data_IF_216184727916
#
_entry.id   IF_216184727916
#
_cell.length_a   1.000
_cell.length_b   1.000
_cell.length_c   1.000
_cell.angle_alpha   90.00
_cell.angle_beta   90.00
_cell.angle_gamma   90.00
#
_symmetry.space_group_name_H-M   'P 1'
#
loop_
_entity.id
_entity.type
_entity.pdbx_description
1 polymer ?
#
# COMPACT_ATOMS: atom_id res chain seq x y z
N UNK A 1 2.53 -3.55 -1.50
CA UNK A 1 3.83 -2.40 -2.35
C UNK A 1 3.33 -1.69 -3.87
N UNK A 2 2.60 -0.62 -3.70
CA UNK A 2 2.95 0.08 -5.10
C UNK A 2 4.69 0.20 -5.43
N UNK A 3 4.53 -0.04 -6.82
CA UNK A 3 5.69 -0.07 -7.02
C UNK A 3 6.70 1.34 -7.66
N UNK A 4 6.18 2.55 -7.13
CA UNK A 4 6.16 3.69 -7.17
C UNK A 4 7.55 4.48 -7.11
N UNK A 5 8.39 3.82 -6.84
CA UNK A 5 10.15 4.31 -6.60
C UNK A 5 10.69 3.35 -7.25
N UNK A 6 10.24 1.97 -7.50
CA UNK A 6 11.12 1.20 -8.14
C UNK A 6 11.15 1.18 -9.97
N UNK A 7 12.40 0.73 -10.48
CA UNK A 7 12.49 0.88 -12.05
C UNK A 7 11.02 -0.62 -12.37
N UNK A 8 10.68 -0.37 -12.63
CA UNK A 8 9.63 -1.10 -13.33
C UNK A 8 9.92 -1.10 -14.59
N UNK A 9 10.43 -2.29 -15.30
CA UNK A 9 10.24 -2.73 -16.84
C UNK A 9 10.25 -4.22 -17.27
N UNK A 10 10.52 -4.42 -18.39
CA UNK A 10 10.07 -5.50 -19.02
C UNK A 10 10.34 -6.97 -18.38
N UNK A 11 11.40 -6.24 -17.98
CA UNK A 11 12.82 -7.20 -17.21
C UNK A 11 12.36 -7.64 -15.89
N UNK A 12 12.02 -6.92 -15.68
CA UNK A 12 11.74 -6.79 -13.64
C UNK A 12 11.53 -5.58 -13.48
N UNK A 13 11.06 -5.40 -11.74
CA UNK A 13 11.32 -4.41 -10.91
C UNK A 13 12.95 -4.57 -10.34
N UNK A 14 13.54 -3.26 -10.82
CA UNK A 14 14.46 -3.16 -9.97
C UNK A 14 14.76 -2.30 -8.91
N UNK A 15 15.17 -2.00 -8.04
CA UNK A 15 15.44 -1.55 -6.44
C UNK A 15 17.12 -0.85 -6.85
N UNK A 16 17.36 0.03 -7.45
CA UNK A 16 18.94 -0.07 -7.58
C UNK A 16 20.00 -0.83 -7.72
N UNK A 17 20.07 -1.85 -6.91
CA UNK A 17 21.59 -2.63 -6.35
C UNK A 17 20.59 -4.07 -7.27
N UNK A 18 21.39 -3.88 -8.68
CA UNK A 18 20.81 -5.20 -9.12
C UNK A 18 21.75 -6.86 -9.21
N UNK A 19 22.12 -6.90 -8.37
CA UNK A 19 23.39 -8.01 -7.64
C UNK A 19 22.15 -9.06 -7.76
N UNK A 20 21.01 -9.23 -7.53
CA UNK A 20 19.97 -10.36 -7.35
C UNK A 20 19.11 -10.10 -8.21
N UNK A 21 19.36 -10.31 -9.72
CA UNK A 21 18.21 -10.64 -10.64
C UNK A 21 17.81 -11.84 -10.40
N UNK A 22 16.24 -12.33 -10.27
CA UNK A 22 15.70 -13.22 -10.07
C UNK A 22 16.08 -14.12 -11.14
N UNK A 23 16.55 -15.63 -10.16
CA UNK A 23 16.87 -16.85 -11.50
C UNK A 23 15.63 -16.95 -11.98
N UNK A 24 15.87 -17.81 -13.28
CA UNK A 24 14.41 -17.82 -13.98
C UNK A 24 13.70 -18.87 -13.30
N UNK A 25 13.97 -19.50 -12.55
CA UNK A 25 13.31 -20.41 -11.55
C UNK A 25 11.64 -19.86 -10.54
N UNK A 26 12.31 -18.68 -10.54
CA UNK A 26 11.59 -17.92 -9.30
C UNK A 26 10.32 -18.19 -9.46
N UNK A 27 9.48 -19.03 -8.18
CA UNK A 27 8.35 -19.46 -8.15
C UNK A 27 7.39 -18.44 -7.57
N UNK A 28 8.06 -16.86 -7.24
CA UNK A 28 7.55 -16.24 -6.42
C UNK A 28 6.50 -15.24 -7.82
N UNK A 29 6.61 -15.36 -8.80
CA UNK A 29 6.02 -14.53 -10.10
C UNK A 29 6.73 -13.25 -9.74
N UNK A 30 7.98 -12.65 -9.71
CA UNK A 30 8.65 -11.58 -9.89
C UNK A 30 9.41 -11.57 -10.70
N UNK A 31 9.14 -10.13 -11.79
CA UNK A 31 9.41 -9.97 -13.35
C UNK A 31 8.71 -10.56 -14.32
N UNK A 32 8.99 -10.19 -15.83
CA UNK A 32 7.94 -10.68 -16.75
C UNK A 32 6.81 -9.75 -16.78
N UNK A 33 6.97 -8.48 -16.70
CA UNK A 33 5.60 -7.59 -16.58
C UNK A 33 5.58 -7.30 -18.38
N UNK A 34 4.40 -7.64 -18.33
CA UNK A 34 3.35 -8.06 -19.75
C UNK A 34 2.99 -6.48 -19.80
N UNK A 35 2.60 -6.03 -21.09
CA UNK A 35 2.02 -4.59 -21.22
C UNK A 35 2.67 -3.24 -20.55
N UNK A 36 4.11 -3.29 -20.38
CA UNK A 36 4.18 -2.37 -19.16
C UNK A 36 4.53 -0.99 -20.17
N UNK A 37 4.01 0.36 -19.16
CA UNK A 37 4.22 1.29 -20.33
C UNK A 37 4.12 2.48 -19.21
N UNK A 38 4.75 3.39 -19.05
CA UNK A 38 5.13 4.77 -18.65
C UNK A 38 4.36 5.97 -19.45
N UNK A 39 4.07 6.74 -19.00
CA UNK A 39 3.97 8.11 -20.30
C UNK A 39 3.83 8.96 -19.03
N UNK A 40 3.98 10.37 -19.96
CA UNK A 40 3.95 11.61 -18.99
C UNK A 40 3.36 12.36 -20.20
N UNK A 41 2.28 13.05 -19.24
CA UNK A 41 0.78 13.95 -19.76
C UNK A 41 1.95 15.65 -19.46
N UNK A 42 2.13 16.47 -20.38
CA UNK A 42 2.68 17.61 -20.35
C UNK A 42 1.39 18.67 -19.91
N UNK A 43 0.39 18.69 -20.46
CA UNK A 43 -0.94 19.21 -20.43
C UNK A 43 -1.23 19.16 -18.36
N UNK A 44 -0.85 17.81 -17.96
CA UNK A 44 -1.65 18.08 -16.90
C UNK A 44 -0.60 17.38 -15.98
N UNK A 45 0.48 17.28 -16.08
CA UNK A 45 1.51 17.00 -15.40
C UNK A 45 1.87 15.73 -14.96
N UNK A 46 0.16 14.72 -15.67
CA UNK A 46 0.50 12.93 -15.11
C UNK A 46 1.15 12.22 -15.65
N UNK A 47 2.08 11.55 -14.69
CA UNK A 47 2.99 10.29 -14.96
C UNK A 47 2.07 8.70 -14.44
N UNK A 48 2.00 8.13 -15.77
CA UNK A 48 0.83 6.79 -15.87
C UNK A 48 2.23 5.94 -15.59
N UNK A 49 1.83 4.78 -14.97
CA UNK A 49 3.04 3.27 -14.77
C UNK A 49 2.31 2.80 -14.84
N UNK A 50 1.48 1.44 -15.59
CA UNK A 50 0.67 0.50 -15.75
C UNK A 50 1.60 -0.86 -16.01
N UNK A 51 0.91 -1.94 -16.04
CA UNK A 51 1.82 -3.53 -16.37
C UNK A 51 0.70 -4.55 -15.72
N UNK A 52 1.00 -5.69 -16.38
CA UNK A 52 0.09 -6.91 -16.09
C UNK A 52 1.45 -7.72 -15.69
N UNK A 53 0.78 -8.76 -15.36
CA UNK A 53 2.14 -9.58 -14.83
C UNK A 53 1.18 -10.92 -15.09
N UNK A 54 1.78 -11.96 -15.47
CA UNK A 54 0.99 -13.38 -15.01
C UNK A 54 2.66 -14.56 -15.04
N UNK A 55 1.70 -15.55 -14.14
CA UNK A 55 2.62 -16.74 -13.88
C UNK A 55 1.86 -18.03 -14.03
N UNK A 56 1.83 -18.71 -15.44
CA UNK A 56 1.17 -19.98 -15.07
C UNK A 56 1.95 -20.99 -15.22
N UNK A 57 1.75 -22.42 -14.09
CA UNK A 57 2.88 -23.29 -13.76
C UNK A 57 1.49 -24.60 -13.90
N UNK A 58 1.75 -25.71 -13.64
CA UNK A 58 1.22 -26.84 -13.45
C UNK A 58 0.21 -27.29 -11.95
N UNK A 59 0.87 -26.34 -11.20
CA UNK A 59 0.40 -26.10 -9.67
C UNK A 59 -0.20 -25.09 -9.55
N UNK A 60 -0.11 -23.77 -10.00
CA UNK A 60 -0.85 -22.43 -9.90
C UNK A 60 -0.92 -21.96 -10.97
N UNK A 61 -1.43 -20.81 -11.00
CA UNK A 61 -1.49 -19.14 -11.81
C UNK A 61 -1.57 -18.16 -11.03
N UNK A 62 -1.20 -17.35 -11.30
CA UNK A 62 -1.10 -16.10 -10.74
C UNK A 62 -0.85 -15.07 -11.40
N UNK A 63 -1.93 -13.79 -11.01
CA UNK A 63 -1.87 -12.42 -12.25
C UNK A 63 -2.33 -11.34 -11.25
N UNK A 64 -1.33 -10.47 -12.00
CA UNK A 64 -1.23 -8.91 -11.02
C UNK A 64 -1.33 -7.69 -12.33
N UNK A 65 -2.56 -6.99 -12.15
CA UNK A 65 -2.30 -5.44 -12.85
C UNK A 65 -2.73 -4.56 -11.79
N UNK A 66 -1.77 -3.57 -12.46
CA UNK A 66 -1.80 -2.29 -11.69
C UNK A 66 -1.91 -1.41 -12.94
N UNK A 67 -2.14 -0.15 -11.89
CA UNK A 67 -2.24 1.26 -13.18
C UNK A 67 -1.77 2.25 -11.46
N UNK A 68 -0.98 3.26 -11.84
CA UNK A 68 -0.87 3.90 -11.41
C UNK A 68 -0.42 5.56 -11.65
N UNK A 69 -0.92 6.44 -11.08
CA UNK A 69 -0.75 7.91 -11.41
C UNK A 69 0.01 8.76 -10.70
N UNK A 70 0.41 9.84 -10.88
CA UNK A 70 1.27 10.42 -10.31
C UNK A 70 1.23 11.94 -10.58
N UNK A 71 1.57 13.18 -9.96
CA UNK A 71 1.63 14.56 -10.01
C UNK A 71 2.39 14.96 -9.41
N UNK A 72 4.21 15.13 -9.69
CA UNK A 72 4.85 16.05 -9.15
C UNK A 72 5.10 16.98 -9.45
N UNK A 73 5.05 18.46 -8.01
CA UNK A 73 5.19 19.20 -8.34
C UNK A 73 6.70 19.69 -8.20
N UNK A 74 7.27 20.93 -7.52
CA UNK A 74 8.13 21.30 -7.31
C UNK A 74 7.69 22.34 -6.03
N UNK A 75 8.60 23.30 -5.19
CA UNK A 75 8.28 24.37 -4.18
C UNK A 75 7.48 25.34 -4.84
N UNK A 76 7.45 25.41 -6.38
CA UNK A 76 6.73 26.92 -7.45
C UNK A 76 5.35 25.98 -7.63
N UNK A 77 4.80 25.13 -8.15
CA UNK A 77 3.83 24.14 -8.33
C UNK A 77 4.12 24.17 -9.40
N UNK A 78 5.59 23.87 -10.39
CA UNK A 78 5.66 23.41 -11.47
C UNK A 78 5.70 21.79 -11.43
N UNK A 79 4.89 21.31 -12.60
CA UNK A 79 5.16 19.82 -13.15
C UNK A 79 6.56 19.78 -13.37
N UNK A 80 6.66 18.53 -12.75
CA UNK A 80 8.43 17.93 -12.81
C UNK A 80 8.04 16.88 -13.80
N UNK A 81 8.65 16.93 -14.69
CA UNK A 81 8.79 16.16 -16.16
C UNK A 81 10.00 14.73 -15.61
N UNK A 82 10.54 15.08 -15.07
CA UNK A 82 12.04 14.08 -15.03
C UNK A 82 12.08 13.92 -12.94
N UNK A 83 10.97 13.12 -12.47
CA UNK A 83 10.63 12.85 -10.96
C UNK A 83 12.44 12.45 -10.16
N UNK A 84 12.88 10.88 -11.06
CA UNK A 84 13.78 10.55 -11.01
C UNK A 84 14.88 11.42 -10.74
N UNK A 85 15.49 11.92 -11.83
CA UNK A 85 16.07 13.60 -12.17
C UNK A 85 16.63 14.19 -11.31
N UNK A 86 15.33 14.66 -11.20
CA UNK A 86 14.97 16.20 -9.99
C UNK A 86 14.01 15.54 -8.64
N UNK A 87 15.04 14.36 -7.88
CA UNK A 87 14.15 14.14 -7.01
C UNK A 87 14.19 14.88 -5.89
N UNK A 88 15.19 15.19 -5.86
CA UNK A 88 15.45 16.88 -4.50
C UNK A 88 14.74 17.86 -4.81
N UNK A 89 14.06 18.21 -5.95
CA UNK A 89 13.17 18.84 -6.55
C UNK A 89 11.46 19.11 -6.43
N UNK A 90 11.39 17.83 -5.35
CA UNK A 90 9.96 17.46 -5.56
C UNK A 90 9.10 17.53 -4.10
N UNK A 91 8.13 18.79 -4.51
CA UNK A 91 7.45 18.93 -2.62
C UNK A 91 6.39 18.49 -2.55
N UNK A 92 5.36 18.26 -3.67
CA UNK A 92 4.46 17.54 -3.64
C UNK A 92 3.97 16.47 -4.77
N UNK A 93 3.47 15.39 -4.02
CA UNK A 93 2.87 13.89 -5.01
C UNK A 93 1.63 13.66 -4.89
N UNK A 94 0.85 13.97 -6.02
CA UNK A 94 -0.72 13.42 -5.73
C UNK A 94 -0.38 12.00 -6.45
N UNK A 95 -1.46 11.25 -5.97
CA UNK A 95 -0.56 9.38 -6.22
C UNK A 95 -2.47 9.11 -5.99
N UNK A 96 -2.39 8.47 -7.51
CA UNK A 96 -3.71 7.64 -7.41
C UNK A 96 -2.88 6.03 -8.01
N UNK A 97 -3.52 4.75 -6.99
CA UNK A 97 -2.72 3.55 -7.52
C UNK A 97 -3.86 2.96 -7.51
N UNK A 98 -3.91 1.83 -8.01
CA UNK A 98 -5.21 0.76 -8.49
C UNK A 98 -4.23 -0.92 -8.90
N UNK A 99 -4.59 -1.80 -8.07
CA UNK A 99 -3.90 -2.89 -8.28
C UNK A 99 -4.70 -4.26 -7.53
N UNK A 100 -4.94 -4.72 -8.79
CA UNK A 100 -5.88 -6.33 -8.60
C UNK A 100 -4.68 -7.14 -8.70
N UNK A 101 -4.95 -8.62 -8.13
CA UNK A 101 -4.34 -9.92 -9.10
C UNK A 101 -5.22 -11.14 -8.12
N UNK A 102 -4.99 -12.01 -8.76
CA UNK A 102 -5.43 -13.38 -7.97
C UNK A 102 -4.27 -14.69 -8.30
N UNK A 103 -4.54 -15.20 -7.40
CA UNK A 103 -3.93 -16.83 -7.30
C UNK A 103 -4.81 -18.27 -7.60
N UNK A 104 -4.74 -18.59 -8.26
CA UNK A 104 -5.18 -20.02 -8.21
C UNK A 104 -4.44 -20.99 -8.19
N UNK A 105 -4.50 -22.24 -7.32
CA UNK A 105 -3.83 -23.34 -7.42
C UNK A 105 -4.63 -24.78 -7.06
N UNK A 106 -4.28 -26.28 -6.80
CA UNK A 106 -4.85 -27.40 -6.71
C UNK A 106 -5.53 -27.06 -5.32
N UNK A 107 -5.17 -26.18 -4.33
CA UNK A 107 -5.71 -26.19 -2.81
C UNK A 107 -6.58 -24.72 -2.85
N UNK A 108 -7.06 -23.95 -3.59
CA UNK A 108 -7.83 -22.83 -3.60
C UNK A 108 -7.43 -21.74 -4.60
N UNK A 109 -8.46 -20.79 -4.42
CA UNK A 109 -7.97 -19.70 -5.14
C UNK A 109 -8.12 -18.81 -4.15
N UNK A 110 -7.63 -17.22 -4.45
CA UNK A 110 -7.42 -16.24 -3.84
C UNK A 110 -7.62 -15.15 -4.54
N UNK A 111 -8.08 -13.70 -4.91
CA UNK A 111 -8.25 -11.94 -5.25
C UNK A 111 -8.33 -11.27 -4.58
N UNK A 112 -7.56 -9.98 -4.86
CA UNK A 112 -7.43 -8.93 -4.05
C UNK A 112 -7.66 -7.83 -5.37
N UNK A 113 -8.47 -6.49 -4.53
CA UNK A 113 -8.36 -5.22 -5.34
C UNK A 113 -8.27 -4.36 -4.47
N UNK A 114 -7.09 -3.06 -4.43
CA UNK A 114 -6.71 -2.07 -4.14
C UNK A 114 -6.86 -1.18 -4.48
N UNK A 115 -7.42 0.32 -4.18
CA UNK A 115 -7.46 1.35 -4.75
C UNK A 115 -6.87 2.48 -3.95
N UNK A 116 -6.03 3.31 -4.19
CA UNK A 116 -5.05 4.08 -3.30
C UNK A 116 -5.34 5.73 -3.86
N UNK A 117 -5.59 6.64 -2.62
CA UNK A 117 -5.65 8.22 -3.25
C UNK A 117 -4.56 8.75 -2.28
N UNK A 118 -3.45 8.94 -2.70
CA UNK A 118 -2.55 9.87 -1.47
C UNK A 118 -2.22 11.75 -1.85
N UNK A 119 -2.30 12.18 -0.69
CA UNK A 119 -1.70 13.80 -1.37
C UNK A 119 -0.92 14.06 -0.47
N UNK A 120 0.48 14.05 -0.87
CA UNK A 120 1.20 14.28 0.02
C UNK A 120 2.29 15.50 -0.42
N UNK A 121 2.46 16.35 0.54
CA UNK A 121 3.49 17.47 0.44
C UNK A 121 4.50 17.92 1.74
N UNK A 122 5.07 18.59 1.34
CA UNK A 122 6.51 18.26 2.44
C UNK A 122 7.81 17.79 1.86
N UNK A 123 7.79 17.45 1.22
CA UNK A 123 8.77 16.67 0.60
C UNK A 123 10.11 17.26 -0.26
N UNK A 124 9.88 18.40 0.07
CA UNK A 124 11.58 19.26 -0.73
C UNK A 124 11.64 19.32 0.86
N UNK A 125 13.34 19.94 0.39
CA UNK A 125 14.78 19.79 1.28
C UNK A 125 13.89 21.04 2.78
N UNK A 126 13.37 21.99 2.05
CA UNK A 126 13.55 23.19 2.63
C UNK A 126 11.80 23.19 3.89
N UNK A 127 10.86 21.98 3.70
CA UNK A 127 10.36 21.91 4.41
C UNK A 127 10.52 21.03 6.04
N UNK A 128 9.93 21.38 6.83
CA UNK A 128 10.27 21.03 8.07
C UNK A 128 8.87 19.64 8.37
N UNK A 129 8.14 19.69 7.44
CA UNK A 129 7.12 18.62 7.95
C UNK A 129 6.98 17.95 6.51
N UNK A 130 6.46 16.33 6.52
CA UNK A 130 5.66 15.98 5.29
C UNK A 130 4.30 15.97 5.56
N UNK A 131 3.41 16.37 5.06
CA UNK A 131 1.92 16.00 5.19
C UNK A 131 1.28 15.08 4.55
N UNK A 132 0.21 14.22 4.71
CA UNK A 132 0.02 13.34 3.97
C UNK A 132 -1.93 12.60 4.59
N UNK A 133 -2.43 13.26 3.60
CA UNK A 133 -3.94 12.70 3.48
C UNK A 133 -4.39 11.85 2.50
N UNK A 134 -5.21 11.11 2.42
CA UNK A 134 -5.60 10.06 1.44
C UNK A 134 -6.69 9.09 2.32
N UNK A 135 -7.22 8.00 0.95
CA UNK A 135 -7.39 6.48 1.20
C UNK A 135 -7.09 5.68 0.74
N UNK A 136 -7.51 4.92 1.32
CA UNK A 136 -6.96 3.36 0.99
C UNK A 136 -8.36 2.56 0.62
N UNK A 137 -8.62 2.22 0.10
CA UNK A 137 -9.47 0.87 0.05
C UNK A 137 -9.01 -0.22 -0.54
N UNK A 138 -8.88 -1.37 -0.16
CA UNK A 138 -8.66 -2.66 -0.13
C UNK A 138 -9.34 -3.74 0.22
N UNK A 139 -10.11 -4.64 -1.00
CA UNK A 139 -11.15 -5.68 -1.00
C UNK A 139 -10.45 -7.29 -0.96
N UNK A 140 -10.78 -8.36 -1.26
CA UNK A 140 -10.62 -9.66 -1.30
C UNK A 140 -10.97 -10.72 -0.91
N UNK A 141 -10.64 -11.55 -1.99
CA UNK A 141 -11.67 -12.97 -1.53
C UNK A 141 -10.49 -14.18 -1.26
N UNK A 142 -10.84 -14.98 -0.89
CA UNK A 142 -9.66 -16.60 -0.81
C UNK A 142 -11.05 -17.27 -0.39
N UNK A 143 -10.65 -18.90 -1.35
CA UNK A 143 -11.68 -19.99 -0.95
C UNK A 143 -10.66 -21.52 -0.80
N UNK A 144 -11.17 -22.18 -0.41
CA UNK A 144 -10.37 -23.72 -0.71
C UNK A 144 -10.70 -24.73 0.08
N UNK A 145 -10.31 -25.73 0.26
CA UNK A 145 -10.73 -26.98 1.15
C UNK A 145 -10.01 -27.09 2.15
N UNK A 146 -10.38 -28.16 3.50
CA UNK A 146 -9.62 -28.69 4.26
C UNK A 146 -9.95 -29.64 4.03
N UNK A 147 -8.67 -30.53 4.47
CA UNK A 147 -8.20 -31.65 4.87
C UNK A 147 -9.54 -32.81 4.34
N UNK A 148 -10.66 -32.60 4.99
CA UNK A 148 -12.03 -32.98 5.13
C UNK A 148 -13.05 -32.82 4.19
N UNK A 149 -12.05 -32.18 3.27
CA UNK A 149 -12.79 -31.62 2.22
C UNK A 149 -14.08 -30.59 2.13
N UNK A 150 -13.75 -30.00 3.33
CA UNK A 150 -15.17 -28.95 3.60
C UNK A 150 -14.22 -27.52 3.26
N UNK A 151 -15.22 -26.51 2.50
CA UNK A 151 -15.21 -25.44 1.90
C UNK A 151 -14.90 -24.29 3.28
N UNK A 152 -14.02 -23.49 2.34
CA UNK A 152 -13.52 -22.26 3.86
C UNK A 152 -13.53 -21.41 2.64
N UNK A 153 -14.09 -20.46 3.34
CA UNK A 153 -14.09 -19.23 2.28
C UNK A 153 -13.67 -17.93 3.15
N UNK A 154 -13.42 -16.65 2.66
CA UNK A 154 -13.48 -15.16 3.25
C UNK A 154 -13.45 -14.36 2.56
N UNK A 155 -13.96 -13.35 2.69
CA UNK A 155 -13.83 -12.25 2.15
C UNK A 155 -13.51 -10.84 3.39
N UNK A 156 -12.90 -9.89 2.48
CA UNK A 156 -12.70 -8.87 3.60
C UNK A 156 -12.99 -7.77 2.59
N UNK A 157 -13.13 -6.31 3.06
CA UNK A 157 -12.99 -5.05 2.88
C UNK A 157 -12.62 -4.12 4.10
N UNK A 158 -11.17 -3.33 3.22
CA UNK A 158 -10.68 -2.41 4.52
C UNK A 158 -10.92 -1.13 4.01
N UNK A 159 -11.56 -0.06 4.69
CA UNK A 159 -11.56 1.34 3.99
C UNK A 159 -10.71 2.08 5.56
N UNK A 160 -9.55 2.76 4.91
CA UNK A 160 -9.02 3.80 6.12
C UNK A 160 -8.85 5.16 5.22
N UNK A 161 -9.42 6.19 6.27
CA UNK A 161 -8.72 7.30 5.89
C UNK A 161 -7.73 8.24 6.65
N UNK A 162 -7.02 8.37 5.89
CA UNK A 162 -5.43 9.27 6.58
C UNK A 162 -6.04 10.68 6.55
N UNK A 163 -5.95 11.47 7.57
CA UNK A 163 -6.37 12.38 8.41
C UNK A 163 -4.99 13.46 9.12
N UNK A 164 -4.63 14.39 8.22
CA UNK A 164 -3.51 15.29 8.50
C UNK A 164 -2.33 14.37 8.95
N UNK A 165 -2.13 13.52 8.44
CA UNK A 165 -0.98 12.12 8.52
C UNK A 165 0.61 13.61 8.77
N UNK A 166 1.03 13.49 9.73
CA UNK A 166 2.68 14.71 9.64
C UNK A 166 3.55 13.75 10.00
N UNK A 167 4.81 14.41 9.43
CA UNK A 167 6.32 13.60 10.04
C UNK A 167 6.72 15.08 9.76
N UNK A 168 7.07 14.68 11.20
CA UNK A 168 8.58 16.16 11.67
C UNK A 168 10.05 16.01 11.09
N UNK A 169 10.54 16.20 10.24
CA UNK A 169 12.06 15.52 9.57
C UNK A 169 12.89 15.93 10.64
N UNK A 170 12.81 16.72 11.40
CA UNK A 170 14.07 17.03 12.73
C UNK A 170 13.60 16.14 13.79
N UNK A 171 12.52 15.70 14.03
CA UNK A 171 12.61 14.92 14.72
C UNK A 171 12.75 13.09 14.55
N UNK A 172 11.95 13.32 13.37
CA UNK A 172 12.69 11.50 12.63
C UNK A 172 13.93 11.42 12.49
N UNK A 173 15.41 12.55 12.43
CA UNK A 173 16.43 12.88 12.06
C UNK A 173 17.28 12.73 13.79
N UNK A 174 16.54 13.36 14.53
CA UNK A 174 17.09 13.63 15.68
C UNK A 174 16.77 11.76 16.62
N UNK A 175 16.04 11.19 16.17
CA UNK A 175 15.72 10.18 17.05
C UNK A 175 16.30 8.79 16.01
N UNK A 176 16.92 9.14 14.82
CA UNK A 176 16.90 8.23 13.54
C UNK A 176 15.66 7.10 13.61
N UNK A 177 14.45 7.35 13.79
CA UNK A 177 13.53 6.40 13.16
C UNK A 177 12.53 7.20 13.27
N UNK A 178 11.22 6.62 12.68
CA UNK A 178 10.15 7.32 11.64
C UNK A 178 9.15 7.55 12.85
N UNK A 179 8.92 6.28 13.56
CA UNK A 179 7.85 5.85 14.76
C UNK A 179 7.65 7.34 15.63
N UNK A 180 8.73 8.02 15.80
CA UNK A 180 8.95 9.25 16.92
C UNK A 180 9.17 10.25 15.74
N UNK A 181 8.08 11.01 15.87
CA UNK A 181 8.47 11.97 14.83
C UNK A 181 6.85 12.12 13.70
N UNK A 182 5.85 11.34 13.81
CA UNK A 182 4.83 11.15 12.95
C UNK A 182 3.12 11.26 13.60
N UNK A 183 2.38 12.24 13.76
CA UNK A 183 1.75 12.51 13.98
C UNK A 183 0.22 12.65 13.06
N UNK A 184 -1.07 12.13 13.80
CA UNK A 184 -2.82 12.38 13.31
C UNK A 184 -3.30 11.41 13.37
N UNK A 185 -4.07 11.10 12.63
CA UNK A 185 -5.52 10.10 12.80
C UNK A 185 -6.04 9.45 11.50
N UNK A 186 -6.18 7.56 11.64
CA UNK A 186 -5.99 7.54 10.59
C UNK A 186 -7.70 6.58 11.00
N UNK A 187 -8.94 7.08 10.30
CA UNK A 187 -10.33 5.97 10.24
C UNK A 187 -10.17 4.94 9.73
N UNK A 188 -10.81 3.77 10.36
CA UNK A 188 -10.76 2.56 9.68
C UNK A 188 -12.17 2.35 9.53
N UNK A 189 -12.35 0.91 8.77
CA UNK A 189 -13.77 0.11 8.62
C UNK A 189 -12.84 -0.98 8.30
N UNK A 190 -13.27 -2.54 8.64
CA UNK A 190 -12.76 -3.58 8.24
C UNK A 190 -14.17 -4.29 8.23
N UNK A 191 -14.57 -4.69 6.97
CA UNK A 191 -15.79 -6.26 7.15
C UNK A 191 -14.68 -6.89 6.65
N UNK A 192 -14.88 -8.30 7.76
CA UNK A 192 -14.59 -9.41 7.29
C UNK A 192 -16.01 -10.45 7.73
N UNK A 193 -16.17 -11.43 6.47
CA UNK A 193 -16.63 -12.58 6.09
C UNK A 193 -16.02 -13.62 6.05
N UNK A 194 -16.31 -14.63 6.97
CA UNK A 194 -16.03 -15.98 6.42
C UNK A 194 -17.08 -16.95 6.45
N UNK A 195 -16.25 -17.74 5.88
CA UNK A 195 -17.86 -19.40 5.93
C UNK A 195 -16.72 -20.59 5.90
N UNK A 196 -17.10 -21.32 6.70
CA UNK A 196 -16.93 -22.60 7.02
C UNK A 196 -17.72 -23.73 7.27
N UNK A 197 -17.50 -24.69 5.94
CA UNK A 197 -19.19 -25.41 5.25
C UNK A 197 -20.16 -24.61 5.16
N UNK A 198 -21.53 -25.00 6.39
CA UNK A 198 -22.73 -24.57 6.33
C UNK A 198 -22.69 -23.11 7.83
N UNK A 199 -21.66 -22.83 8.04
CA UNK A 199 -21.03 -21.77 9.14
C UNK A 199 -20.67 -20.42 8.51
N UNK A 200 -21.41 -19.36 8.91
CA UNK A 200 -20.76 -17.85 8.56
C UNK A 200 -20.39 -17.21 9.63
N UNK A 201 -19.56 -16.50 9.57
CA UNK A 201 -18.90 -15.58 10.87
C UNK A 201 -18.90 -14.49 9.65
N UNK A 202 -19.70 -13.02 10.17
CA UNK A 202 -19.65 -11.66 9.90
C UNK A 202 -18.82 -10.86 11.54
N UNK A 203 -18.15 -10.22 10.67
CA UNK A 203 -17.49 -9.54 11.48
C UNK A 203 -17.24 -7.93 11.23
N UNK A 204 -17.66 -6.86 11.84
CA UNK A 204 -17.22 -5.03 11.70
C UNK A 204 -16.39 -4.95 12.39
N UNK A 205 -15.32 -4.11 12.15
CA UNK A 205 -14.80 -3.67 13.19
C UNK A 205 -14.31 -2.29 12.58
N UNK A 206 -14.94 -1.15 13.09
CA UNK A 206 -14.65 0.45 13.24
C UNK A 206 -14.03 0.90 14.06
N UNK A 207 -13.09 2.08 13.90
CA UNK A 207 -12.11 2.88 14.94
C UNK A 207 -11.54 4.16 14.60
N UNK A 208 -10.88 4.49 15.69
CA UNK A 208 -9.77 5.35 14.45
C UNK A 208 -8.13 5.20 15.36
N UNK A 209 -7.53 5.00 14.97
CA UNK A 209 -5.86 5.40 15.17
C UNK A 209 -5.39 6.30 15.05
N UNK A 210 -4.92 6.87 16.45
CA UNK A 210 -4.31 8.47 16.73
C UNK A 210 -2.65 8.17 16.97
N UNK A 211 -1.93 8.79 15.94
CA UNK A 211 -0.59 8.61 16.23
C UNK A 211 0.00 9.93 16.66
N UNK A 212 0.71 9.66 17.83
CA UNK A 212 1.09 10.32 18.83
C UNK A 212 2.41 11.41 19.34
N UNK A 213 3.37 10.87 18.21
CA UNK A 213 4.37 11.68 17.66
C UNK A 213 5.54 11.22 18.50
N UNK A 214 5.08 10.11 19.84
CA UNK A 214 6.36 10.04 20.85
C UNK A 214 6.77 8.69 20.58
N UNK A 215 6.23 8.23 19.08
CA UNK A 215 6.74 6.80 18.98
C UNK A 215 5.44 5.28 19.60
N UNK A 216 3.75 6.09 19.72
CA UNK A 216 3.18 5.12 20.07
C UNK A 216 1.43 6.16 19.50
N UNK A 217 1.04 4.99 19.52
CA UNK A 217 -0.23 6.08 19.09
C UNK A 217 -1.81 5.17 20.16
N UNK A 218 -2.73 5.64 19.61
CA UNK A 218 -4.37 5.40 20.50
C UNK A 218 -5.11 4.17 19.36
N UNK A 219 -5.26 3.40 19.87
CA UNK A 219 -6.80 2.76 19.10
C UNK A 219 -7.55 2.83 19.79
N UNK A 220 -8.84 2.84 19.43
CA UNK A 220 -10.12 3.37 19.91
C UNK A 220 -11.38 2.84 18.81
N UNK A 221 -12.11 1.73 19.48
CA UNK A 221 -12.84 0.72 18.55
C UNK A 221 -14.38 1.73 18.81
N UNK A 222 -14.67 1.80 17.50
CA UNK A 222 -16.25 2.52 17.81
C UNK A 222 -17.55 2.26 18.55
N UNK A 223 -17.37 0.75 18.92
CA UNK A 223 -18.56 0.52 19.96
C UNK A 223 -18.13 0.17 21.46
N UNK A 224 -16.62 0.55 21.66
CA UNK A 224 -15.73 -0.18 22.87
C UNK A 224 -15.11 1.18 23.55
N UNK A 225 -15.17 1.48 24.68
CA UNK A 225 -15.40 1.98 25.55
C UNK A 225 -13.65 2.47 26.01
N UNK A 226 -12.72 1.11 25.54
CA UNK A 226 -11.34 0.94 25.76
C UNK A 226 -10.32 1.81 25.08
N UNK A 227 -9.45 2.84 25.29
CA UNK A 227 -8.29 2.79 24.53
C UNK A 227 -7.21 2.09 24.52
N UNK A 228 -6.87 1.83 23.27
CA UNK A 228 -5.95 0.64 23.49
C UNK A 228 -4.34 1.43 23.14
N UNK A 229 -3.48 1.73 23.91
CA UNK A 229 -2.05 2.46 23.44
C UNK A 229 -1.33 1.46 23.36
N UNK A 230 -0.78 1.66 21.73
CA UNK A 230 0.40 0.97 21.30
C UNK A 230 1.96 0.83 20.68
N UNK A 231 2.93 0.29 20.93
CA UNK A 231 4.56 1.50 20.62
C UNK A 231 3.83 0.61 18.98
N UNK A 232 4.36 1.91 18.11
CA UNK A 232 4.65 1.78 16.65
C UNK A 232 6.27 0.89 16.20
N UNK A 233 6.87 1.25 17.22
CA UNK A 233 8.27 0.08 16.81
C UNK A 233 7.55 -1.13 16.76
N UNK A 234 6.98 -2.20 18.13
CA UNK A 234 6.95 -3.53 18.03
C UNK A 234 5.54 -3.93 18.31
N UNK A 235 4.50 -3.10 18.15
CA UNK A 235 3.18 -3.52 18.65
C UNK A 235 2.71 -4.27 20.04
N UNK A 236 3.50 -3.65 21.08
CA UNK A 236 3.32 -3.96 22.07
C UNK A 236 2.38 -3.42 22.58
N UNK A 237 1.56 -3.71 23.24
CA UNK A 237 0.07 -2.61 24.19
C UNK A 237 0.18 -2.74 25.52
N UNK A 238 0.08 -1.70 25.72
CA UNK A 238 -0.19 -1.15 27.37
C UNK A 238 -1.73 -0.95 27.31
N UNK A 239 -2.71 -1.38 28.11
CA UNK A 239 -4.10 -1.19 28.96
C UNK A 239 -4.19 -0.17 29.98
#
# INVERSE_FOLDING_TARGET
MYDAVSTVGKDGISYGDNRNKANSDDNSGRGRESSYSYTYDPDTGMHTLQYDRSVNKNSFSKSISLLNTYIFKSPEGEFIVHPRANADSIESVDFTGNKSGSVNSRRGSSEFARADTFAIAGLHSTSSIVSIDGTHHGEGSASGFTRDSVEVSRDFTVDIEFLNVEIEKDTVEANGNLEQGVTGTLNYSIVLNKSFGDEADNQVIEGTIELTGDGTALLRFKKVAKVVRFSLKDGSTQD
#
